data_IF_068969860671
#
_entry.id   IF_068969860671
#
_cell.length_a   1.000
_cell.length_b   1.000
_cell.length_c   1.000
_cell.angle_alpha   90.00
_cell.angle_beta   90.00
_cell.angle_gamma   90.00
#
_symmetry.space_group_name_H-M   'P 1'
#
loop_
_entity.id
_entity.type
_entity.pdbx_description
1 polymer ?
#
# COMPACT_ATOMS: atom_id res chain seq x y z
N UNK A 1 -17.67 13.59 60.22
CA UNK A 1 -17.77 13.49 58.99
C UNK A 1 -16.28 13.84 58.29
N UNK A 2 -15.59 12.80 58.07
CA UNK A 2 -14.87 12.91 56.93
C UNK A 2 -14.62 11.38 56.16
N UNK A 3 -14.99 11.81 55.14
CA UNK A 3 -14.91 10.66 54.36
C UNK A 3 -13.61 11.09 53.59
N UNK A 4 -12.73 9.62 53.29
CA UNK A 4 -11.15 9.99 52.86
C UNK A 4 -11.48 10.01 51.18
N UNK A 5 -10.34 10.54 50.63
CA UNK A 5 -10.74 11.27 49.43
C UNK A 5 -10.45 9.78 48.29
N UNK A 6 -11.07 10.03 47.49
CA UNK A 6 -11.18 8.75 46.27
C UNK A 6 -9.94 9.30 45.31
N UNK A 7 -9.32 8.42 44.91
CA UNK A 7 -8.19 8.56 44.08
C UNK A 7 -8.46 8.24 42.88
N UNK A 8 -8.29 8.91 42.23
CA UNK A 8 -9.19 9.10 40.63
C UNK A 8 -8.16 8.54 40.00
N UNK A 9 -8.41 7.13 39.33
CA UNK A 9 -7.93 6.55 38.38
C UNK A 9 -7.47 6.58 37.40
N UNK A 10 -6.11 7.09 36.82
CA UNK A 10 -6.38 8.02 35.47
C UNK A 10 -6.45 6.87 34.55
N UNK A 11 -7.42 7.21 33.85
CA UNK A 11 -7.28 6.49 32.35
C UNK A 11 -6.33 6.74 31.56
N UNK A 12 -5.28 5.91 31.76
CA UNK A 12 -4.46 5.89 30.84
C UNK A 12 -5.76 5.56 29.11
N UNK A 13 -5.73 7.08 28.34
CA UNK A 13 -6.24 6.27 27.01
C UNK A 13 -5.04 5.73 26.26
N UNK A 14 -5.12 4.72 25.93
CA UNK A 14 -4.65 3.51 25.26
C UNK A 14 -4.51 4.32 23.47
N UNK A 15 -3.71 5.06 23.27
CA UNK A 15 -3.41 5.24 21.97
C UNK A 15 -3.50 3.82 20.84
N UNK A 16 -4.72 3.01 20.78
CA UNK A 16 -4.29 2.31 20.24
C UNK A 16 -3.70 3.18 18.43
N UNK A 17 -2.57 2.91 17.99
CA UNK A 17 -1.98 2.94 17.10
C UNK A 17 -2.71 2.32 15.82
N UNK A 18 -3.71 2.86 15.39
CA UNK A 18 -4.34 1.83 14.14
C UNK A 18 -2.91 1.51 12.91
N UNK A 19 -2.42 0.56 13.41
CA UNK A 19 -1.33 -0.16 11.93
C UNK A 19 -2.78 -0.51 11.39
N UNK A 20 -2.54 0.51 10.10
CA UNK A 20 -3.14 0.39 9.00
C UNK A 20 -2.63 -0.68 8.27
N UNK A 21 -2.85 -2.37 8.52
CA UNK A 21 -2.48 -3.00 7.79
C UNK A 21 -3.17 -3.37 6.65
N UNK A 22 -2.45 -3.31 5.36
CA UNK A 22 -2.76 -3.33 3.94
C UNK A 22 -3.42 -4.82 3.49
N UNK A 23 -4.73 -4.94 3.44
CA UNK A 23 -5.12 -6.04 3.06
C UNK A 23 -4.50 -6.43 2.23
N UNK A 24 -3.59 -7.27 1.57
CA UNK A 24 -3.01 -8.06 0.17
C UNK A 24 -4.31 -8.65 -0.69
N UNK A 25 -5.21 -7.86 -0.84
CA UNK A 25 -5.52 -7.92 -2.38
C UNK A 25 -4.58 -8.06 -3.93
N UNK A 26 -3.63 -8.39 -3.82
CA UNK A 26 -3.18 -8.04 -4.74
C UNK A 26 -3.42 -9.07 -5.95
N UNK A 27 -3.93 -9.01 -7.43
CA UNK A 27 -4.47 -9.69 -8.14
C UNK A 27 -3.59 -9.85 -9.02
N UNK A 28 -3.08 -10.71 -9.91
CA UNK A 28 -2.08 -10.69 -10.78
C UNK A 28 -2.81 -10.33 -12.46
N UNK A 29 -4.75 -10.67 -12.34
CA UNK A 29 -5.33 -10.63 -13.43
C UNK A 29 -5.98 -8.82 -13.40
N UNK A 30 -6.17 -8.15 -12.17
CA UNK A 30 -6.89 -7.23 -12.03
C UNK A 30 -6.20 -5.82 -12.68
N UNK A 31 -6.51 -4.89 -13.57
CA UNK A 31 -5.73 -3.73 -14.19
C UNK A 31 -5.42 -2.66 -13.01
N UNK A 32 -6.79 -2.58 -12.10
CA UNK A 32 -6.30 -1.83 -11.28
C UNK A 32 -5.25 -1.80 -10.25
N UNK A 33 -5.02 -2.92 -9.47
CA UNK A 33 -3.91 -3.53 -9.19
C UNK A 33 -2.87 -3.01 -9.93
N UNK A 34 -2.61 -3.20 -11.17
CA UNK A 34 -1.17 -2.43 -11.66
C UNK A 34 -0.81 -1.41 -11.67
N UNK A 35 -2.20 -0.68 -11.77
CA UNK A 35 -1.98 0.89 -11.79
C UNK A 35 -1.94 1.31 -10.36
N UNK A 36 -2.21 0.80 -9.44
CA UNK A 36 -2.06 0.86 -8.05
C UNK A 36 -0.85 0.92 -7.37
N UNK A 37 -0.11 -0.54 -7.87
CA UNK A 37 1.12 -0.85 -7.90
C UNK A 37 2.39 0.14 -8.01
N UNK A 38 1.73 0.09 -9.20
CA UNK A 38 2.63 1.64 -9.84
C UNK A 38 2.19 2.71 -9.46
N UNK A 39 1.67 3.43 -9.03
CA UNK A 39 1.06 4.64 -8.37
C UNK A 39 2.37 4.53 -6.98
N UNK A 40 1.90 3.90 -6.55
CA UNK A 40 2.49 3.40 -4.74
C UNK A 40 4.04 3.54 -5.38
N UNK A 41 4.64 3.01 -6.27
CA UNK A 41 6.14 2.97 -6.95
C UNK A 41 6.52 4.47 -6.99
N UNK A 42 5.61 4.97 -8.03
CA UNK A 42 5.98 6.32 -8.49
C UNK A 42 6.71 7.13 -7.38
N UNK A 43 5.00 7.31 -6.30
CA UNK A 43 4.98 8.33 -5.04
C UNK A 43 6.02 8.24 -3.87
N UNK A 44 6.87 6.71 -3.99
CA UNK A 44 7.56 6.42 -2.84
C UNK A 44 8.86 5.91 -2.83
N UNK A 45 8.81 5.13 -4.20
CA UNK A 45 10.21 4.42 -4.51
C UNK A 45 10.32 4.34 -6.00
N UNK A 46 10.64 5.82 -6.52
CA UNK A 46 10.46 6.29 -7.90
C UNK A 46 12.22 5.56 -8.55
N UNK A 47 12.91 5.80 -7.66
CA UNK A 47 14.49 5.00 -7.98
C UNK A 47 14.37 3.73 -8.26
N UNK A 48 13.53 3.33 -8.01
CA UNK A 48 13.58 1.58 -7.55
C UNK A 48 12.30 1.03 -8.45
N UNK A 49 11.84 2.08 -9.54
CA UNK A 49 11.04 1.40 -10.80
C UNK A 49 11.31 0.13 -11.23
N UNK A 50 12.10 -0.01 -11.91
CA UNK A 50 12.44 -1.51 -12.59
C UNK A 50 12.66 -2.89 -11.66
N UNK A 51 13.06 -2.63 -10.39
CA UNK A 51 12.99 -3.42 -9.82
C UNK A 51 11.85 -3.95 -9.15
N UNK A 52 10.90 -2.40 -8.92
CA UNK A 52 9.79 -3.36 -8.55
C UNK A 52 8.63 -3.56 -9.66
N UNK A 53 9.00 -3.17 -10.41
CA UNK A 53 7.98 -3.91 -12.07
C UNK A 53 8.26 -5.34 -12.09
N UNK A 54 9.27 -5.43 -12.28
CA UNK A 54 9.77 -6.78 -12.09
C UNK A 54 9.70 -8.15 -10.73
N UNK A 55 9.83 -7.31 -9.66
CA UNK A 55 9.27 -8.18 -8.60
C UNK A 55 7.57 -8.51 -8.95
N UNK A 56 6.95 -7.21 -9.16
CA UNK A 56 5.46 -7.64 -9.73
C UNK A 56 5.57 -8.98 -10.99
N UNK A 57 6.02 -8.52 -12.03
CA UNK A 57 5.78 -9.72 -13.03
C UNK A 57 6.15 -11.44 -12.50
N UNK A 58 7.25 -11.30 -11.39
CA UNK A 58 7.53 -12.57 -11.29
C UNK A 58 6.88 -13.12 -10.57
N UNK A 59 5.73 -11.76 -9.14
CA UNK A 59 4.53 -12.71 -8.62
C UNK A 59 3.43 -13.44 -9.55
N UNK A 60 3.45 -12.75 -10.66
CA UNK A 60 2.49 -12.96 -11.51
C UNK A 60 2.79 -13.96 -12.52
N UNK A 61 4.13 -14.91 -12.75
CA UNK A 61 4.33 -15.47 -13.74
C UNK A 61 3.83 -16.49 -13.82
N UNK A 62 3.27 -16.76 -15.07
CA UNK A 62 2.56 -17.69 -15.24
C UNK A 62 0.63 -17.46 -15.54
N UNK A 63 0.08 -16.29 -14.88
CA UNK A 63 -0.64 -15.99 -14.94
C UNK A 63 -0.99 -14.61 -15.79
N UNK A 64 -0.09 -14.27 -16.64
CA UNK A 64 -0.27 -12.95 -17.57
C UNK A 64 -0.89 -13.44 -18.41
N UNK A 65 -1.80 -13.57 -19.23
CA UNK A 65 -2.42 -14.01 -20.86
C UNK A 65 -2.30 -12.48 -21.49
N UNK A 66 -2.60 -11.37 -20.75
CA UNK A 66 -2.75 -10.05 -21.03
C UNK A 66 -1.82 -8.86 -20.78
N UNK A 67 -0.28 -9.82 -20.80
CA UNK A 67 1.06 -8.86 -20.23
C UNK A 67 0.90 -7.18 -20.45
N UNK A 68 0.96 -6.80 -21.82
CA UNK A 68 0.75 -5.58 -22.18
C UNK A 68 -0.13 -4.32 -21.72
N UNK A 69 -1.38 -5.20 -21.34
CA UNK A 69 -2.19 -4.60 -20.53
C UNK A 69 -1.87 -3.92 -19.39
N UNK A 70 -0.85 -4.84 -18.60
CA UNK A 70 -0.63 -4.84 -17.02
C UNK A 70 0.20 -3.90 -17.23
N UNK A 71 1.14 -3.71 -18.03
CA UNK A 71 2.47 -3.05 -18.33
C UNK A 71 1.41 -1.52 -18.29
N UNK A 72 0.90 -1.21 -19.53
CA UNK A 72 0.11 -0.17 -19.58
C UNK A 72 -0.28 0.74 -18.40
N UNK A 73 -0.61 -0.06 -17.64
CA UNK A 73 -1.47 0.40 -16.66
C UNK A 73 -0.31 0.66 -15.29
N UNK A 74 0.30 -0.43 -14.98
CA UNK A 74 1.85 -0.10 -14.14
C UNK A 74 2.31 1.37 -14.56
N UNK A 75 2.55 1.31 -15.78
CA UNK A 75 3.30 2.28 -15.72
C UNK A 75 2.54 4.24 -15.61
N UNK A 76 1.03 3.91 -16.29
CA UNK A 76 0.01 4.97 -15.98
C UNK A 76 0.27 5.17 -15.01
N UNK A 77 0.13 4.22 -13.54
CA UNK A 77 -0.03 4.59 -12.33
C UNK A 77 1.48 5.52 -11.52
N UNK A 78 2.56 4.77 -12.24
CA UNK A 78 3.96 5.27 -11.76
C UNK A 78 4.01 6.67 -12.42
N UNK A 79 4.01 7.04 -13.39
CA UNK A 79 3.91 8.48 -14.26
C UNK A 79 2.97 9.56 -13.52
N UNK A 80 1.88 9.06 -12.43
CA UNK A 80 0.68 9.63 -12.16
C UNK A 80 1.29 9.77 -10.32
N UNK A 81 2.02 9.12 -10.10
CA UNK A 81 2.62 8.71 -8.75
C UNK A 81 3.90 9.88 -8.60
N UNK A 82 4.66 9.37 -9.33
CA UNK A 82 5.55 10.40 -9.61
C UNK A 82 5.06 11.85 -9.62
N UNK A 83 4.37 12.38 -10.13
CA UNK A 83 3.77 13.67 -10.42
C UNK A 83 2.86 14.51 -9.35
N UNK A 84 2.81 13.24 -8.12
CA UNK A 84 2.20 13.93 -6.39
C UNK A 84 3.71 13.60 -5.53
N UNK A 85 4.40 13.00 -5.65
CA UNK A 85 5.42 12.66 -4.95
C UNK A 85 6.04 14.17 -4.14
#
# INVERSE_FOLDING_TARGET
MYSPPVKQDKKVAIKQSITHERINTTECKDADDWYLDGYRVGRSFSAQKEAMYQKRVNYCKGMLSNANQFQQNWEKGFKVGVKKA
#
